data_IF_249748084291
#
_entry.id   IF_249748084291
#
_cell.length_a   1.000
_cell.length_b   1.000
_cell.length_c   1.000
_cell.angle_alpha   90.00
_cell.angle_beta   90.00
_cell.angle_gamma   90.00
#
_symmetry.space_group_name_H-M   'P 1'
#
loop_
_entity.id
_entity.type
_entity.pdbx_description
1 polymer ?
#
# COMPACT_ATOMS: atom_id res chain seq x y z
N UNK A 1 6.66 8.72 6.00
CA UNK A 1 5.98 7.88 6.82
C UNK A 1 6.40 6.93 5.71
N UNK A 2 7.27 5.11 5.83
CA UNK A 2 7.73 4.92 5.52
C UNK A 2 9.21 4.90 4.84
N UNK A 3 9.67 4.96 3.21
CA UNK A 3 10.67 5.34 3.08
C UNK A 3 10.45 6.93 2.39
N UNK A 4 9.56 7.50 2.35
CA UNK A 4 9.47 9.04 2.14
C UNK A 4 9.58 9.48 0.81
N UNK A 5 9.76 8.52 -0.45
CA UNK A 5 9.18 8.13 -1.88
C UNK A 5 7.90 7.82 -1.99
N UNK A 6 7.40 8.49 -3.51
CA UNK A 6 6.01 8.22 -3.39
C UNK A 6 5.41 6.75 -3.54
N UNK A 7 4.62 5.97 -3.56
CA UNK A 7 3.76 4.78 -4.10
C UNK A 7 4.34 4.24 -5.60
N UNK A 8 4.27 5.72 -6.29
CA UNK A 8 4.33 5.68 -7.85
C UNK A 8 5.58 5.04 -8.03
N UNK A 9 6.84 5.84 -7.40
CA UNK A 9 8.29 4.66 -7.47
C UNK A 9 8.15 3.48 -7.84
N UNK A 10 7.37 2.53 -6.93
CA UNK A 10 7.43 1.38 -7.20
C UNK A 10 8.53 0.32 -6.24
N UNK A 11 8.89 -0.54 -6.89
CA UNK A 11 9.94 -1.57 -5.70
C UNK A 11 11.36 -0.79 -6.10
N UNK A 12 12.05 -1.44 -4.70
CA UNK A 12 12.96 -0.80 -4.21
C UNK A 12 13.21 1.15 -4.12
N UNK A 13 12.09 1.34 -4.14
CA UNK A 13 12.17 3.25 -3.70
C UNK A 13 11.05 3.38 -2.90
N UNK A 14 9.74 2.87 -3.20
CA UNK A 14 8.48 2.74 -2.26
C UNK A 14 8.58 1.52 -1.32
N UNK A 15 8.07 2.11 -0.39
CA UNK A 15 7.60 0.85 1.06
C UNK A 15 6.26 -0.11 0.42
N UNK A 16 6.30 -1.21 1.13
CA UNK A 16 5.30 -2.13 0.53
C UNK A 16 5.18 -3.52 1.45
N UNK A 17 3.73 -3.66 1.28
CA UNK A 17 3.36 -4.43 1.78
C UNK A 17 2.68 -5.67 0.56
N UNK A 18 3.62 -6.94 0.65
CA UNK A 18 2.65 -8.24 -0.30
C UNK A 18 2.14 -8.96 0.15
N UNK A 19 1.51 -10.28 -0.35
CA UNK A 19 1.30 -11.06 0.07
C UNK A 19 0.34 -10.94 0.82
N UNK A 20 -1.29 -9.94 0.98
CA UNK A 20 -2.18 -9.79 1.42
C UNK A 20 -2.71 -10.38 2.12
N UNK A 21 -3.42 -11.16 2.88
CA UNK A 21 -4.15 -12.06 3.42
C UNK A 21 -5.00 -12.04 4.80
N UNK A 22 -6.20 -12.50 4.53
CA UNK A 22 -7.05 -12.44 6.06
C UNK A 22 -7.32 -14.06 6.06
N UNK A 23 -7.60 -14.36 7.35
CA UNK A 23 -7.93 -15.94 7.89
C UNK A 23 -9.49 -15.61 8.02
N UNK A 24 -9.96 -16.77 7.43
CA UNK A 24 -11.40 -16.19 7.60
C UNK A 24 -11.42 -17.63 8.91
N UNK A 25 -12.97 -17.70 9.34
CA UNK A 25 -13.72 -18.30 10.34
C UNK A 25 -13.50 -19.94 10.28
N UNK A 26 -13.24 -20.38 8.74
CA UNK A 26 -13.04 -21.80 8.21
C UNK A 26 -11.07 -21.94 8.61
N UNK A 27 -10.58 -20.64 8.95
CA UNK A 27 -8.94 -20.76 9.10
C UNK A 27 -8.27 -20.78 7.88
N UNK A 28 -8.78 -20.41 6.64
CA UNK A 28 -8.04 -20.41 5.43
C UNK A 28 -7.73 -18.71 5.05
N UNK A 29 -6.68 -18.71 4.49
CA UNK A 29 -6.23 -17.84 4.10
C UNK A 29 -7.14 -17.45 2.66
N UNK A 30 -7.27 -16.09 2.84
CA UNK A 30 -8.14 -15.69 1.27
C UNK A 30 -7.58 -14.39 1.41
N UNK A 31 -7.53 -14.03 -0.34
CA UNK A 31 -7.21 -12.54 -0.66
C UNK A 31 -8.29 -11.45 -0.49
N UNK A 32 -7.83 -10.53 -0.04
CA UNK A 32 -8.81 -9.54 -0.02
C UNK A 32 -9.65 -9.13 -1.33
N UNK A 33 -10.66 -9.00 -1.55
CA UNK A 33 -11.25 -8.86 -3.06
C UNK A 33 -11.52 -6.94 -2.84
N UNK A 34 -11.68 -6.55 -1.51
CA UNK A 34 -11.74 -5.30 -1.94
C UNK A 34 -10.89 -4.31 -0.63
N UNK A 35 -9.68 -4.13 -0.56
CA UNK A 35 -8.97 -3.17 -0.44
C UNK A 35 -9.25 -1.59 -0.47
N UNK A 36 -9.56 -1.34 0.45
CA UNK A 36 -9.80 0.37 -0.12
C UNK A 36 -8.59 1.28 0.89
N UNK A 37 -7.74 1.76 0.21
CA UNK A 37 -6.74 2.66 1.09
C UNK A 37 -7.25 3.73 1.53
N UNK A 38 -6.77 4.10 3.05
CA UNK A 38 -7.07 5.28 3.78
C UNK A 38 -5.80 6.13 4.17
N UNK A 39 -5.91 7.26 4.22
CA UNK A 39 -4.72 7.74 4.66
C UNK A 39 -5.10 9.26 5.40
N UNK A 40 -5.31 9.59 6.69
CA UNK A 40 -5.73 10.73 7.26
C UNK A 40 -4.80 12.18 6.56
N UNK A 41 -3.80 12.05 6.25
CA UNK A 41 -3.10 13.20 5.59
C UNK A 41 -3.36 12.54 3.97
N UNK A 42 -3.96 12.88 3.29
CA UNK A 42 -3.55 12.38 1.77
C UNK A 42 -3.18 12.77 0.73
N UNK A 43 -2.40 14.18 1.10
CA UNK A 43 -1.81 14.98 0.54
C UNK A 43 -0.56 14.68 0.62
N UNK A 44 -0.01 14.31 2.00
CA UNK A 44 1.49 13.83 2.84
C UNK A 44 1.43 12.48 2.49
N UNK A 45 0.59 11.80 2.30
CA UNK A 45 0.75 10.21 2.49
C UNK A 45 -0.07 9.31 1.66
N UNK A 46 0.77 8.91 0.34
CA UNK A 46 -0.17 8.46 -0.64
C UNK A 46 -0.55 6.75 -0.08
N UNK A 47 -1.51 6.09 -1.04
CA UNK A 47 -1.12 4.40 -0.90
C UNK A 47 -1.36 4.24 -2.18
N UNK A 48 -1.08 2.98 -2.87
CA UNK A 48 -1.27 2.57 -3.89
C UNK A 48 -1.83 0.81 -4.27
N UNK A 49 -3.20 0.28 -4.06
CA UNK A 49 -3.12 -0.78 -3.62
C UNK A 49 -3.04 -1.44 -5.38
N UNK A 50 -2.51 -2.59 -5.43
CA UNK A 50 -2.24 -3.31 -6.70
C UNK A 50 -2.39 -4.71 -6.20
N UNK A 51 -3.05 -5.53 -7.33
CA UNK A 51 -2.90 -7.44 -7.26
C UNK A 51 -2.10 -7.77 -8.58
N UNK A 52 -1.20 -8.81 -8.50
CA UNK A 52 -0.86 -9.00 -9.36
C UNK A 52 -0.78 -10.91 -8.83
N UNK A 53 -1.68 -11.26 -9.62
CA UNK A 53 -1.56 -12.89 -9.09
C UNK A 53 -1.17 -13.90 -9.98
N UNK A 54 -0.05 -13.05 -10.75
CA UNK A 54 0.84 -13.35 -11.79
C UNK A 54 2.33 -14.24 -11.36
N UNK A 55 2.71 -13.40 -9.84
CA UNK A 55 3.36 -13.16 -8.91
C UNK A 55 3.40 -13.71 -7.64
N UNK A 56 4.41 -13.95 -7.23
CA UNK A 56 4.00 -14.43 -5.36
C UNK A 56 3.87 -12.59 -4.79
N UNK A 57 3.50 -11.99 -5.53
CA UNK A 57 3.12 -10.36 -5.12
C UNK A 57 1.61 -10.82 -4.38
N UNK A 58 0.69 -11.37 -5.14
CA UNK A 58 -0.63 -11.65 -4.41
C UNK A 58 -1.34 -10.00 -4.23
N UNK A 59 -2.45 -9.48 -3.48
CA UNK A 59 -2.50 -8.32 -3.08
C UNK A 59 -1.35 -7.59 -2.53
N UNK A 60 -0.54 -6.55 -2.80
CA UNK A 60 -0.47 -5.76 -2.28
C UNK A 60 -0.32 -4.11 -2.57
N UNK A 61 -0.26 -3.36 -1.52
CA UNK A 61 0.26 -2.05 -1.65
C UNK A 61 1.62 -1.41 -1.51
N UNK A 62 1.53 -0.18 -2.57
CA UNK A 62 2.67 0.93 -1.88
C UNK A 62 2.31 1.97 -1.14
N UNK A 63 3.54 2.30 0.07
CA UNK A 63 2.67 3.56 0.34
C UNK A 63 4.16 3.72 1.05
N UNK A 64 3.90 5.59 1.08
CA UNK A 64 4.77 6.66 1.15
C UNK A 64 4.89 7.94 0.97
N UNK A 65 5.32 8.94 0.75
CA UNK A 65 5.22 10.49 0.36
C UNK A 65 6.59 11.01 1.47
N UNK A 66 6.66 11.88 1.17
CA UNK A 66 7.82 12.78 1.92
C UNK A 66 7.62 13.33 3.22
N UNK A 67 6.14 13.50 3.59
CA UNK A 67 5.24 13.60 4.92
C UNK A 67 5.52 15.50 4.46
N UNK A 68 6.32 16.56 3.85
CA UNK A 68 6.16 17.48 3.53
C UNK A 68 6.78 18.01 2.15
N UNK A 69 5.22 18.83 1.52
CA UNK A 69 5.29 19.51 0.69
C UNK A 69 4.10 20.41 0.29
N UNK A 70 4.74 21.58 -0.94
CA UNK A 70 3.73 22.55 -0.96
C UNK A 70 2.10 21.97 -0.64
N UNK A 71 1.78 20.95 -1.51
CA UNK A 71 0.36 20.45 -0.98
C UNK A 71 0.16 19.60 0.52
N UNK A 72 1.23 19.45 1.25
CA UNK A 72 1.26 19.11 2.67
C UNK A 72 0.95 19.73 3.76
N UNK A 73 -0.42 20.58 4.33
CA UNK A 73 -0.18 21.65 5.20
C UNK A 73 0.64 20.49 6.63
N UNK A 74 0.96 21.57 7.34
CA UNK A 74 1.18 21.20 8.52
C UNK A 74 0.25 20.81 9.59
#
# INVERSE_FOLDING_TARGET
MGSGHFPSEGYNKADFFRNIQYVDDASVFKDPEKLIPYASKPLCYVFEVGEDTSTDKGTFFYFGGPGYSESCPN
#
